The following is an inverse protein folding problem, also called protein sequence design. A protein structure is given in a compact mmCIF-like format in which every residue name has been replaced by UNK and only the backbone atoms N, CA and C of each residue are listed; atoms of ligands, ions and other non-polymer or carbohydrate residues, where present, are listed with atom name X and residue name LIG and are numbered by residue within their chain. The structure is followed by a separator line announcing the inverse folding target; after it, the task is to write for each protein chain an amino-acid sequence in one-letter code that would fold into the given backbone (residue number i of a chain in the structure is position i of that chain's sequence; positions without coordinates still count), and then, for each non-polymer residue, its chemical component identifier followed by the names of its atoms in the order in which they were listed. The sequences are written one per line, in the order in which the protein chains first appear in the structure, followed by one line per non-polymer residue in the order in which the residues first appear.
data_IF_578548664281
#
_entry.id   IF_578548664281
#
_cell.length_a   1.000
_cell.length_b   1.000
_cell.length_c   1.000
_cell.angle_alpha   90.00
_cell.angle_beta   90.00
_cell.angle_gamma   90.00
#
_symmetry.space_group_name_H-M   'P 1'
#
loop_
_entity.id
_entity.type
_entity.pdbx_description
1 polymer ?
#
# COMPACT_ATOMS: atom_id res chain seq x y z
N UNK A 1 8.35 11.98 8.03
CA UNK A 1 8.39 11.56 6.56
C UNK A 1 8.23 9.67 7.04
N UNK A 2 8.14 9.09 5.75
CA UNK A 2 8.00 7.69 6.26
C UNK A 2 8.99 7.70 5.27
N UNK A 3 9.05 5.72 5.20
CA UNK A 3 9.98 5.37 3.87
C UNK A 3 8.44 4.72 3.11
N UNK A 4 8.81 4.91 2.15
CA UNK A 4 7.77 3.97 0.58
C UNK A 4 8.65 3.37 -0.12
N UNK A 5 8.28 2.31 -0.25
CA UNK A 5 8.76 1.23 -1.35
C UNK A 5 7.47 1.03 -2.64
N UNK A 6 7.86 1.41 -4.01
CA UNK A 6 6.99 1.51 -4.82
C UNK A 6 7.36 0.53 -5.74
N UNK A 7 6.47 -0.30 -6.10
CA UNK A 7 6.81 -1.83 -7.30
C UNK A 7 5.78 -1.73 -7.93
N UNK A 8 6.69 -1.57 -9.40
CA UNK A 8 5.86 -1.40 -10.43
C UNK A 8 7.28 -1.63 -11.15
N UNK A 9 6.87 -2.90 -12.58
CA UNK A 9 7.56 -2.99 -13.40
C UNK A 9 8.03 -2.19 -14.84
N UNK A 10 7.07 -1.44 -14.77
CA UNK A 10 6.60 -0.02 -15.60
C UNK A 10 7.87 0.86 -15.52
N UNK A 11 8.92 1.16 -15.61
CA UNK A 11 9.81 2.05 -15.70
C UNK A 11 9.51 3.50 -15.43
N UNK A 12 8.54 4.37 -16.26
CA UNK A 12 7.56 5.33 -16.21
C UNK A 12 6.60 5.67 -14.91
N UNK A 13 6.05 4.99 -14.91
CA UNK A 13 4.77 4.75 -13.69
C UNK A 13 6.14 4.78 -12.35
N UNK A 14 6.97 4.13 -12.21
CA UNK A 14 7.93 3.85 -10.89
C UNK A 14 8.64 5.08 -10.84
N UNK A 15 9.07 5.65 -11.69
CA UNK A 15 10.04 6.63 -11.87
C UNK A 15 9.22 8.01 -11.17
N UNK A 16 7.55 8.05 -11.97
CA UNK A 16 6.76 8.82 -11.52
C UNK A 16 6.16 9.56 -10.36
N UNK A 17 5.66 8.32 -9.81
CA UNK A 17 5.59 7.91 -8.25
C UNK A 17 6.70 8.08 -7.60
N UNK A 18 8.19 7.70 -7.47
CA UNK A 18 8.69 7.74 -6.67
C UNK A 18 9.44 9.23 -6.73
N UNK A 19 9.47 10.36 -7.66
CA UNK A 19 9.88 11.80 -8.10
C UNK A 19 8.54 12.28 -6.81
N UNK A 20 7.36 12.29 -7.12
CA UNK A 20 6.17 12.74 -6.42
C UNK A 20 6.53 12.33 -4.83
N UNK A 21 6.74 11.08 -4.24
CA UNK A 21 6.70 10.51 -3.17
C UNK A 21 7.84 11.20 -2.52
N UNK A 22 9.30 11.66 -3.21
CA UNK A 22 10.04 11.78 -2.46
C UNK A 22 10.01 13.17 -2.10
N UNK A 23 9.50 14.39 -2.35
CA UNK A 23 9.24 15.38 -1.86
C UNK A 23 9.14 15.53 -0.57
N UNK A 24 7.98 14.45 0.07
CA UNK A 24 8.01 14.61 1.14
C UNK A 24 8.23 13.27 2.33
N UNK A 25 9.02 12.64 1.40
CA UNK A 25 9.10 10.54 2.14
C UNK A 25 9.83 10.34 1.37
N UNK A 26 10.91 9.30 2.18
CA UNK A 26 12.17 8.34 1.34
C UNK A 26 11.43 7.45 0.74
N UNK A 27 11.85 7.50 -0.77
CA UNK A 27 11.32 6.23 -1.17
C UNK A 27 12.27 5.23 -2.12
N UNK A 28 12.46 4.19 -1.81
CA UNK A 28 13.36 3.01 -2.79
C UNK A 28 12.01 2.22 -3.98
N UNK A 29 12.65 2.02 -4.90
CA UNK A 29 11.81 1.35 -6.01
C UNK A 29 12.24 -0.13 -6.45
N UNK A 30 11.57 -1.18 -6.64
CA UNK A 30 11.41 -2.16 -7.42
C UNK A 30 10.73 -2.58 -8.53
N UNK A 31 11.40 -3.10 -9.75
CA UNK A 31 10.85 -3.73 -10.72
C UNK A 31 9.99 -4.68 -10.51
N UNK A 32 10.85 -5.66 -9.58
CA UNK A 32 9.41 -6.91 -9.70
C UNK A 32 9.12 -7.12 -8.20
N UNK A 33 8.47 -7.76 -7.63
CA UNK A 33 8.28 -8.44 -6.29
C UNK A 33 8.87 -9.03 -6.01
N UNK A 34 9.99 -9.95 -6.34
CA UNK A 34 11.40 -10.61 -5.68
C UNK A 34 12.47 -9.40 -5.49
N UNK A 35 12.20 -8.50 -5.90
CA UNK A 35 13.24 -7.53 -5.51
C UNK A 35 12.33 -6.71 -4.91
N UNK A 36 11.47 -6.32 -4.35
CA UNK A 36 10.45 -5.84 -3.42
C UNK A 36 10.87 -6.75 -1.91
N UNK A 37 10.65 -7.91 -1.94
CA UNK A 37 10.49 -8.59 -0.80
C UNK A 37 12.08 -8.48 -0.40
N UNK A 38 13.07 -8.64 -0.95
CA UNK A 38 14.38 -8.36 -0.74
C UNK A 38 14.52 -7.01 -0.33
N UNK A 39 14.18 -6.17 -0.69
CA UNK A 39 14.13 -5.00 0.26
C UNK A 39 13.22 -4.51 1.74
N UNK A 40 12.16 -4.78 1.29
CA UNK A 40 11.69 -5.36 2.99
C UNK A 40 12.20 -6.29 3.90
N UNK A 41 13.15 -7.09 3.31
CA UNK A 41 13.76 -8.02 4.08
C UNK A 41 14.96 -6.94 5.30
N UNK A 42 15.48 -6.42 4.41
CA UNK A 42 16.74 -5.42 4.67
C UNK A 42 16.34 -3.97 5.25
N UNK A 43 15.54 -3.31 4.73
CA UNK A 43 14.58 -2.47 5.19
C UNK A 43 13.36 -2.22 6.00
N UNK A 44 13.05 -1.82 6.96
CA UNK A 44 11.53 -1.04 7.43
C UNK A 44 11.16 -0.34 6.12
N UNK A 45 9.60 -0.43 5.87
CA UNK A 45 9.43 0.30 5.36
C UNK A 45 7.58 0.76 6.22
N UNK A 46 7.25 2.12 5.70
CA UNK A 46 5.94 2.14 6.54
C UNK A 46 4.67 1.99 5.49
N UNK A 47 4.92 2.20 4.17
CA UNK A 47 3.71 2.03 2.75
C UNK A 47 4.49 1.11 1.99
N UNK A 48 3.88 0.26 0.95
CA UNK A 48 4.02 -0.37 0.17
C UNK A 48 3.22 -0.17 -1.07
N UNK A 49 3.46 0.62 -2.20
CA UNK A 49 2.78 0.94 -3.47
C UNK A 49 3.02 0.01 -4.76
N UNK A 50 2.15 -1.20 -4.76
CA UNK A 50 2.94 -1.91 -5.74
C UNK A 50 1.18 -2.35 -6.90
N UNK A 51 2.04 -2.47 -8.45
CA UNK A 51 1.08 -2.95 -9.33
C UNK A 51 0.51 -4.11 -9.37
N UNK A 52 -0.33 -4.59 -9.74
CA UNK A 52 -0.81 -5.97 -9.64
C UNK A 52 -0.86 -7.19 -10.60
N UNK A 53 -0.29 -6.76 -11.99
CA UNK A 53 0.34 -7.34 -12.90
C UNK A 53 1.50 -7.23 -12.82
N UNK A 54 1.99 -7.91 -12.72
CA UNK A 54 3.61 -8.08 -12.89
C UNK A 54 4.11 -9.59 -13.31
N UNK A 55 5.24 -9.28 -14.15
CA UNK A 55 5.94 -10.94 -14.36
C UNK A 55 6.80 -11.53 -13.31
N UNK A 56 6.40 -12.60 -12.89
CA UNK A 56 6.97 -13.55 -11.85
C UNK A 56 5.90 -13.55 -10.94
N UNK A 57 6.59 -13.04 -9.53
CA UNK A 57 5.61 -12.65 -8.39
C UNK A 57 4.58 -11.45 -8.79
N UNK A 58 3.32 -11.90 -8.47
CA UNK A 58 2.01 -10.86 -8.71
C UNK A 58 1.81 -9.73 -7.28
N UNK A 59 1.86 -9.00 -7.78
CA UNK A 59 1.09 -8.12 -6.23
C UNK A 59 0.67 -8.49 -5.42
N UNK A 60 -0.10 -9.08 -5.86
CA UNK A 60 -1.57 -9.73 -5.06
C UNK A 60 -0.80 -10.89 -4.32
N UNK A 61 0.54 -11.49 -5.18
CA UNK A 61 1.22 -12.72 -4.01
C UNK A 61 2.01 -11.73 -3.08
N UNK A 62 2.56 -10.65 -3.55
CA UNK A 62 3.43 -9.65 -2.66
C UNK A 62 2.56 -9.05 -1.44
N UNK A 63 1.28 -8.96 -1.95
CA UNK A 63 0.57 -8.39 -0.57
C UNK A 63 0.07 -9.74 0.27
N UNK A 64 0.39 -10.57 -0.36
CA UNK A 64 -0.36 -12.09 0.98
C UNK A 64 0.99 -12.07 1.62
N UNK A 65 2.81 -12.17 0.90
CA UNK A 65 3.56 -12.09 1.90
C UNK A 65 3.72 -10.71 2.98
N UNK A 66 3.59 -9.38 2.72
CA UNK A 66 3.62 -8.75 3.43
C UNK A 66 2.55 -8.46 4.41
N UNK A 67 1.27 -9.21 4.31
CA UNK A 67 0.54 -8.99 5.52
C UNK A 67 0.97 -10.74 6.10
N UNK A 68 1.54 -11.38 5.78
CA UNK A 68 2.03 -12.75 6.87
C UNK A 68 3.11 -11.93 7.69
N UNK A 69 4.05 -11.43 6.83
CA UNK A 69 5.21 -10.78 7.97
C UNK A 69 5.40 -9.48 8.41
N UNK A 70 5.12 -8.71 7.85
CA UNK A 70 4.63 -7.23 7.95
C UNK A 70 3.37 -6.89 8.02
N UNK A 71 2.76 -7.38 9.11
CA UNK A 71 1.19 -6.88 9.02
C UNK A 71 1.16 -5.47 9.41
N UNK A 72 1.78 -4.84 9.86
CA UNK A 72 1.52 -3.22 9.89
C UNK A 72 2.35 -2.21 9.05
N UNK A 73 2.46 -3.36 8.12
CA UNK A 73 2.82 -2.25 6.71
C UNK A 73 1.47 -2.29 5.68
N UNK A 74 0.51 -1.29 5.98
CA UNK A 74 -0.13 -1.23 4.43
C UNK A 74 0.39 -1.20 3.48
N UNK A 75 -0.73 -2.01 2.24
CA UNK A 75 -0.24 -2.17 0.83
C UNK A 75 -0.92 -1.88 -0.03
N UNK A 76 -0.79 -0.71 -0.56
CA UNK A 76 -1.75 -0.05 -1.25
C UNK A 76 -1.42 -0.59 -2.92
N UNK A 77 -3.03 -1.13 -3.82
CA UNK A 77 -2.42 -1.89 -4.64
C UNK A 77 -3.01 -0.94 -5.77
N UNK A 78 -1.71 -0.53 -6.82
CA UNK A 78 -2.18 0.19 -8.25
C UNK A 78 -2.46 -0.85 -9.58
N UNK A 79 -3.75 -0.78 -10.24
CA UNK A 79 -4.41 -1.51 -10.99
C UNK A 79 -4.87 -0.84 -12.29
N UNK A 80 -4.66 -1.68 -13.35
CA UNK A 80 -5.72 -0.61 -14.68
C UNK A 80 -6.83 -1.22 -14.50
N UNK A 81 -7.44 -2.43 -13.77
CA UNK A 81 -8.56 -3.28 -13.81
C UNK A 81 -9.58 -2.34 -12.98
N UNK A 82 -10.75 -1.87 -14.16
CA UNK A 82 -11.83 -0.98 -13.06
C UNK A 82 -12.77 -1.79 -12.76
N UNK A 83 -12.77 -3.00 -12.03
CA UNK A 83 -13.54 -3.89 -11.60
C UNK A 83 -13.71 -3.85 -10.00
N UNK A 84 -15.37 -3.17 -9.83
CA UNK A 84 -15.43 -3.13 -8.02
C UNK A 84 -15.21 -3.96 -7.34
N UNK A 85 -15.76 -5.11 -8.21
CA UNK A 85 -15.85 -6.67 -7.30
C UNK A 85 -14.24 -7.07 -6.95
N UNK A 86 -13.55 -6.92 -8.27
CA UNK A 86 -12.01 -6.96 -8.13
C UNK A 86 -11.49 -6.19 -7.51
N UNK A 87 -11.57 -4.78 -7.03
CA UNK A 87 -11.13 -3.94 -6.24
C UNK A 87 -11.31 -4.21 -4.47
N UNK A 88 -12.83 -4.43 -4.45
CA UNK A 88 -13.20 -5.37 -3.19
C UNK A 88 -12.67 -6.47 -2.61
N UNK A 89 -12.35 -7.16 -3.56
CA UNK A 89 -11.93 -8.47 -2.87
C UNK A 89 -10.53 -8.04 -2.54
N UNK A 90 -9.37 -7.47 -3.36
CA UNK A 90 -8.33 -7.27 -2.59
C UNK A 90 -8.13 -6.65 -1.37
N UNK A 91 -9.19 -5.73 -1.02
CA UNK A 91 -9.53 -5.13 -0.05
C UNK A 91 -9.95 -5.89 1.56
N UNK A 92 -10.99 -6.96 0.89
CA UNK A 92 -10.78 -8.57 1.68
C UNK A 92 -10.09 -8.84 1.99
N UNK A 93 -8.72 -8.92 1.40
CA UNK A 93 -7.85 -9.81 1.59
C UNK A 93 -6.73 -8.81 2.10
N UNK A 94 -7.06 -7.69 2.33
CA UNK A 94 -5.99 -6.87 3.24
C UNK A 94 -5.64 -5.62 2.57
N UNK A 95 -5.68 -5.74 1.04
CA UNK A 95 -4.88 -4.21 0.62
C UNK A 95 -5.32 -2.99 1.61
N UNK A 96 -4.55 -2.08 1.87
CA UNK A 96 -5.14 -1.18 2.12
C UNK A 96 -6.14 0.21 1.42
N UNK A 97 -5.28 0.53 0.24
CA UNK A 97 -6.19 0.57 -1.17
C UNK A 97 -6.35 0.39 -1.96
N UNK A 98 -7.04 0.63 -2.73
CA UNK A 98 -6.95 0.45 -4.22
C UNK A 98 -6.65 1.61 -5.22
N UNK A 99 -5.77 1.94 -5.91
CA UNK A 99 -5.90 2.89 -6.78
C UNK A 99 -6.27 2.30 -8.22
N UNK A 100 -6.84 2.77 -8.85
CA UNK A 100 -6.81 2.63 -10.78
C UNK A 100 -6.19 3.59 -11.25
N UNK A 101 -5.57 3.13 -12.50
CA UNK A 101 -4.85 3.40 -13.21
C UNK A 101 -5.97 3.98 -14.59
N UNK A 102 -5.42 5.27 -15.11
CA UNK A 102 -4.14 6.31 -14.83
C UNK A 102 -5.01 6.71 -13.76
N UNK A 103 -4.07 7.44 -12.73
CA UNK A 103 -4.53 7.81 -11.29
C UNK A 103 -3.94 9.58 -11.48
N UNK A 104 -4.96 10.09 -10.44
CA UNK A 104 -4.27 10.91 -9.89
C UNK A 104 -3.40 11.45 -9.22
N UNK A 105 -2.36 12.68 -9.03
CA UNK A 105 -1.14 12.29 -8.08
C UNK A 105 -1.51 12.69 -6.69
N UNK A 106 -3.12 13.66 -7.02
CA UNK A 106 -3.47 13.63 -5.63
C UNK A 106 -4.11 12.78 -4.64
N UNK A 107 -4.62 11.76 -5.83
CA UNK A 107 -5.08 11.09 -5.11
C UNK A 107 -4.26 9.52 -4.36
N UNK A 108 -3.22 9.57 -4.85
CA UNK A 108 -1.69 8.83 -4.47
C UNK A 108 -1.36 9.44 -3.39
N UNK A 109 -1.68 10.45 -3.20
CA UNK A 109 -0.62 11.62 -2.12
C UNK A 109 -1.43 11.10 -0.59
N UNK A 110 -2.70 11.36 -1.25
CA UNK A 110 -4.11 11.04 -0.01
C UNK A 110 -4.27 9.71 0.34
N UNK A 111 -3.88 8.60 -0.83
CA UNK A 111 -3.88 7.26 0.12
C UNK A 111 -2.76 6.85 0.80
N UNK A 112 -1.73 7.48 0.55
CA UNK A 112 -0.25 7.31 1.09
C UNK A 112 -0.42 7.53 2.39
N UNK A 113 -0.87 9.22 2.68
CA UNK A 113 -0.91 9.87 3.99
C UNK A 113 -1.51 9.10 4.86
N UNK A 114 -2.91 8.44 4.04
CA UNK A 114 -3.71 7.62 5.39
C UNK A 114 -2.95 6.40 5.67
N UNK A 115 -2.23 5.51 4.53
CA UNK A 115 -1.41 4.55 5.17
C UNK A 115 -0.58 4.95 6.48
N UNK A 116 -0.35 6.05 5.88
CA UNK A 116 1.35 6.28 6.72
C UNK A 116 0.92 6.62 8.24
N UNK A 117 -0.62 7.28 8.40
CA UNK A 117 -1.04 7.41 9.64
C UNK A 117 -1.60 6.22 9.92
N UNK A 118 -2.30 5.41 9.35
CA UNK A 118 -3.04 4.00 9.86
C UNK A 118 -1.40 3.25 10.17
N UNK A 119 -0.84 3.25 9.77
CA UNK A 119 0.92 2.48 10.12
C UNK A 119 0.88 2.84 11.54
N UNK A 120 1.30 4.31 11.57
CA UNK A 120 1.62 4.65 13.15
C UNK A 120 0.42 4.61 14.25
N UNK A 121 -0.49 4.47 13.75
CA UNK A 121 -1.51 4.21 14.91
C UNK A 121 -1.50 2.75 15.43
N UNK A 122 -1.63 1.68 13.98
CA UNK A 122 -0.81 0.64 14.74
C UNK A 122 0.14 0.07 15.38
N UNK A 123 1.42 0.86 15.35
CA UNK A 123 2.65 0.56 16.19
C UNK A 123 2.41 1.40 17.22
N UNK A 124 1.53 3.12 17.51
CA UNK A 124 1.41 3.02 18.91
C UNK A 124 -0.05 2.22 19.36
N UNK A 125 -0.53 1.67 18.63
CA UNK A 125 -1.91 1.10 18.79
C UNK A 125 -2.06 -0.20 20.28
N UNK A 126 -0.75 -0.58 20.09
CA UNK A 126 -0.87 -1.48 21.42
C UNK A 126 -0.76 -0.78 22.60
N UNK A 127 -1.07 0.15 22.74
CA UNK A 127 -1.17 0.89 23.85
C UNK A 127 -2.11 1.92 24.18
N UNK A 128 -3.29 1.55 22.65
CA UNK A 128 -4.34 2.05 22.84
C UNK A 128 -5.78 0.84 22.85
N UNK A 129 -6.62 1.86 23.69
CA UNK A 129 -8.34 1.37 24.16
C UNK A 129 -8.33 0.15 23.01
N UNK A 130 -8.82 -1.40 23.35
CA UNK A 130 -9.46 -2.01 22.01
C UNK A 130 -10.23 -1.56 21.81
N UNK A 131 -11.38 -0.37 22.14
CA UNK A 131 -12.41 -0.44 21.68
C UNK A 131 -12.08 1.49 20.49
N UNK A 132 -10.93 2.17 20.45
CA UNK A 132 -10.39 2.83 19.80
C UNK A 132 -9.99 2.28 18.51
N UNK A 133 -9.63 0.73 18.77
CA UNK A 133 -9.16 -0.08 17.57
C UNK A 133 -10.11 -0.63 16.43
N UNK A 134 -10.94 -1.06 17.40
CA UNK A 134 -12.54 -1.59 17.11
C UNK A 134 -13.11 -0.21 16.34
N UNK A 135 -12.90 0.68 16.77
CA UNK A 135 -13.94 1.95 16.29
C UNK A 135 -13.81 1.92 15.20
N UNK A 136 -12.31 2.37 14.78
CA UNK A 136 -11.51 2.81 13.46
C UNK A 136 -11.39 1.24 12.81
N UNK A 137 -11.39 0.46 12.76
CA UNK A 137 -11.62 -1.00 11.85
C UNK A 137 -13.01 -0.95 11.40
N UNK A 138 -14.20 -0.60 12.20
CA UNK A 138 -15.35 -0.40 12.07
C UNK A 138 -15.79 0.55 10.69
N UNK A 139 -14.62 1.28 10.95
CA UNK A 139 -15.49 3.15 10.10
C UNK A 139 -14.40 2.84 8.69
N UNK A 140 -13.55 2.63 8.68
CA UNK A 140 -12.29 2.62 7.99
C UNK A 140 -13.20 1.61 6.63
N UNK A 141 -13.05 0.52 6.91
CA UNK A 141 -13.87 -0.50 5.61
C UNK A 141 -14.97 -0.34 5.14
N UNK A 142 -15.70 0.53 5.63
CA UNK A 142 -16.93 1.28 4.92
C UNK A 142 -17.08 2.69 4.25
N UNK A 143 -16.67 3.60 4.64
CA UNK A 143 -16.19 4.73 4.10
C UNK A 143 -15.22 4.95 2.80
N UNK A 144 -14.96 4.06 2.54
CA UNK A 144 -13.60 4.01 1.64
C UNK A 144 -14.02 3.23 0.24
N UNK A 145 -14.70 1.97 0.78
CA UNK A 145 -14.90 1.01 -0.43
C UNK A 145 -16.19 2.11 -0.67
N UNK A 146 -16.98 2.54 -1.05
CA UNK A 146 -18.30 3.34 -0.85
C UNK A 146 -17.51 4.28 -2.02
N UNK A 147 -16.37 5.03 -1.74
CA UNK A 147 -15.88 5.76 -2.07
C UNK A 147 -14.97 4.91 -3.63
#
# INVERSE_FOLDING_TARGET
MAEILVVDDDALIRNTLSELLSLQHKCQTAETAEIALAKLEADSFDVVLTDISMPGLSGLELLGHVLQKYPHTPVIIISGISDQDHAQGLIKLGAFDYLLKPFRLEVVEKSVMRAVEHRRRLQEGTTLDGDEAEAAAADDPTDWKIV
#
